data_IF_996930104384
#
_entry.id   IF_996930104384
#
_cell.length_a   1.000
_cell.length_b   1.000
_cell.length_c   1.000
_cell.angle_alpha   90.00
_cell.angle_beta   90.00
_cell.angle_gamma   90.00
#
_symmetry.space_group_name_H-M   'P 1'
#
loop_
_entity.id
_entity.type
_entity.pdbx_description
1 polymer ?
#
# COMPACT_ATOMS: atom_id res chain seq x y z
N UNK A 1 71.50 -5.58 54.59
CA UNK A 1 70.48 -5.37 55.01
C UNK A 1 69.72 -5.21 53.95
N UNK A 2 69.16 -5.75 52.62
CA UNK A 2 68.79 -4.98 51.47
C UNK A 2 67.53 -5.51 51.35
N UNK A 3 66.31 -4.45 51.55
CA UNK A 3 64.76 -4.87 51.64
C UNK A 3 64.30 -5.31 49.98
N UNK A 4 64.39 -5.85 49.91
CA UNK A 4 63.36 -5.96 48.31
C UNK A 4 61.92 -6.03 48.17
N UNK A 5 61.43 -4.81 47.44
CA UNK A 5 60.07 -4.80 47.12
C UNK A 5 59.47 -5.37 46.33
N UNK A 6 58.38 -6.29 46.58
CA UNK A 6 57.60 -6.58 45.32
C UNK A 6 56.43 -5.34 44.77
N UNK A 7 56.51 -5.38 43.55
CA UNK A 7 55.23 -4.70 43.03
C UNK A 7 54.84 -5.89 42.87
N UNK A 8 53.09 -6.02 42.76
CA UNK A 8 51.99 -6.62 42.16
C UNK A 8 51.58 -5.34 40.92
N UNK A 9 51.50 -6.78 39.88
CA UNK A 9 50.74 -5.80 38.87
C UNK A 9 48.84 -5.46 38.95
N UNK A 10 48.25 -4.15 38.61
CA UNK A 10 46.87 -3.90 39.02
C UNK A 10 46.64 -4.60 37.66
N UNK A 11 45.67 -5.20 37.89
CA UNK A 11 44.48 -5.69 36.94
C UNK A 11 43.61 -4.30 36.39
N UNK A 12 43.36 -4.09 35.49
CA UNK A 12 42.46 -3.13 35.21
C UNK A 12 41.49 -3.89 34.50
N UNK A 13 40.14 -4.48 35.38
CA UNK A 13 39.01 -4.86 34.39
C UNK A 13 38.31 -3.53 33.62
N UNK A 14 38.04 -4.29 32.36
CA UNK A 14 37.57 -3.26 31.33
C UNK A 14 36.29 -3.46 31.14
N UNK A 15 35.12 -2.69 32.29
CA UNK A 15 33.60 -3.17 31.81
C UNK A 15 33.35 -2.48 30.34
N UNK A 16 32.90 -3.35 29.53
CA UNK A 16 32.87 -3.39 28.14
C UNK A 16 31.16 -3.32 28.54
N UNK A 17 30.49 -1.96 28.75
CA UNK A 17 29.19 -1.27 28.36
C UNK A 17 28.76 -1.84 27.54
N UNK A 18 27.82 -2.92 27.50
CA UNK A 18 26.89 -3.01 26.38
C UNK A 18 25.70 -2.30 26.02
N UNK A 19 25.48 -1.24 25.02
CA UNK A 19 24.82 -0.74 24.74
C UNK A 19 23.49 -1.21 23.93
N UNK A 20 22.75 -1.69 24.74
CA UNK A 20 21.62 -2.02 23.98
C UNK A 20 20.67 -1.36 23.42
N UNK A 21 20.73 -1.29 22.11
CA UNK A 21 20.00 0.11 21.23
C UNK A 21 18.49 -0.38 21.30
N UNK A 22 17.76 -0.24 21.93
CA UNK A 22 16.12 -0.43 22.13
C UNK A 22 15.70 0.41 21.00
N UNK A 23 15.68 -0.23 19.62
CA UNK A 23 14.94 0.70 18.82
C UNK A 23 13.39 0.82 19.38
N UNK A 24 12.75 1.90 19.77
CA UNK A 24 11.79 2.12 20.25
C UNK A 24 10.64 2.24 18.49
N UNK A 25 10.10 1.24 18.52
CA UNK A 25 9.18 0.85 17.21
C UNK A 25 8.00 2.41 17.53
N UNK A 26 7.85 3.74 17.11
CA UNK A 26 7.11 4.69 17.42
C UNK A 26 6.18 4.19 17.09
N UNK A 27 5.49 3.83 17.67
CA UNK A 27 3.65 3.53 17.50
C UNK A 27 3.23 4.89 16.89
N UNK A 28 3.06 5.31 15.24
CA UNK A 28 2.69 6.24 14.86
C UNK A 28 0.99 6.76 15.39
N UNK A 29 1.12 8.04 15.68
CA UNK A 29 -0.34 8.16 15.79
C UNK A 29 -1.24 7.97 15.33
N UNK A 30 -2.33 7.22 15.39
CA UNK A 30 -3.60 6.77 14.44
C UNK A 30 -4.26 8.29 13.83
N UNK A 31 -4.14 8.34 12.58
CA UNK A 31 -4.39 9.74 12.45
C UNK A 31 -6.04 9.81 12.44
N UNK A 32 -6.80 10.45 12.74
CA UNK A 32 -7.80 10.45 13.20
C UNK A 32 -9.36 9.98 12.42
N UNK A 33 -10.04 9.29 12.36
CA UNK A 33 -10.88 8.58 11.95
C UNK A 33 -10.73 7.95 10.97
N UNK A 34 -9.12 7.20 10.76
CA UNK A 34 -8.95 6.37 9.75
C UNK A 34 -9.39 4.99 10.63
N UNK A 35 -9.93 4.62 9.86
CA UNK A 35 -9.48 2.85 10.26
C UNK A 35 -8.84 1.69 9.45
N UNK A 36 -8.11 0.85 9.83
CA UNK A 36 -7.23 -0.02 9.79
C UNK A 36 -8.05 -1.14 8.30
N UNK A 37 -7.47 -1.05 7.73
CA UNK A 37 -7.84 -2.49 6.60
C UNK A 37 -7.26 -4.14 6.58
N UNK A 38 -5.36 -3.67 7.17
CA UNK A 38 -4.81 -4.01 7.19
C UNK A 38 -3.96 -4.46 8.72
N UNK A 39 -4.15 -5.60 9.25
CA UNK A 39 -3.88 -5.72 10.60
C UNK A 39 -2.15 -5.77 10.91
N UNK A 40 -1.28 -6.11 9.64
CA UNK A 40 0.21 -6.27 9.67
C UNK A 40 0.52 -7.78 9.92
N UNK A 41 -0.81 -8.77 10.11
CA UNK A 41 0.02 -9.67 10.55
C UNK A 41 -0.78 -11.18 9.77
N UNK A 42 -1.87 -10.78 9.04
CA UNK A 42 -2.84 -11.50 7.94
C UNK A 42 -3.54 -10.82 6.96
N UNK A 43 -3.70 -11.92 6.21
CA UNK A 43 -4.88 -11.49 4.62
C UNK A 43 -6.40 -11.70 5.29
N UNK A 44 -6.68 -11.54 6.58
CA UNK A 44 -8.03 -11.41 7.39
C UNK A 44 -8.66 -10.22 6.83
N UNK A 45 -9.91 -10.66 6.49
CA UNK A 45 -10.57 -9.27 5.40
C UNK A 45 -10.13 -9.07 4.26
N UNK A 46 -9.16 -9.83 3.58
CA UNK A 46 -8.91 -9.83 2.29
C UNK A 46 -9.42 -11.05 1.66
N UNK A 47 -9.34 -11.28 0.65
CA UNK A 47 -9.93 -12.34 -0.73
C UNK A 47 -9.20 -12.25 -1.72
N UNK A 48 -8.12 -13.06 -2.27
CA UNK A 48 -7.84 -12.86 -3.81
C UNK A 48 -8.49 -13.67 -4.62
N UNK A 49 -8.33 -13.72 -5.27
CA UNK A 49 -9.29 -14.05 -7.21
C UNK A 49 -7.76 -15.01 -7.60
N UNK A 50 -8.21 -15.75 -8.66
CA UNK A 50 -6.83 -16.72 -9.18
C UNK A 50 -6.06 -17.15 -9.02
N UNK A 51 -4.71 -16.80 -8.64
CA UNK A 51 -3.50 -17.34 -8.29
C UNK A 51 -3.10 -16.66 -6.82
N UNK A 52 -3.86 -17.31 -6.23
CA UNK A 52 -3.95 -16.96 -4.52
C UNK A 52 -2.25 -17.02 -3.74
N UNK A 53 -1.52 -17.80 -4.50
CA UNK A 53 -0.08 -17.89 -3.94
C UNK A 53 1.24 -16.38 -4.60
N UNK A 54 0.32 -15.69 -5.18
CA UNK A 54 0.89 -14.26 -5.82
C UNK A 54 0.48 -13.37 -4.43
N UNK A 55 0.32 -13.87 -3.92
CA UNK A 55 0.09 -12.96 -2.10
C UNK A 55 0.47 -13.46 -0.73
N UNK A 56 1.54 -12.79 -0.22
CA UNK A 56 1.95 -13.01 1.19
C UNK A 56 1.90 -11.59 2.28
N UNK A 57 1.97 -12.44 3.28
CA UNK A 57 1.85 -11.22 5.04
C UNK A 57 3.83 -11.74 5.06
N UNK A 58 4.93 -10.77 5.03
CA UNK A 58 5.85 -10.73 5.50
C UNK A 58 6.51 -9.23 6.28
N UNK A 59 7.15 -9.49 6.89
CA UNK A 59 7.31 -8.29 8.13
C UNK A 59 6.76 -7.25 8.09
N UNK A 60 4.82 -7.80 8.40
CA UNK A 60 3.95 -6.59 8.49
C UNK A 60 3.52 -5.95 6.86
N UNK A 61 4.21 -6.39 5.70
CA UNK A 61 3.86 -6.63 4.81
C UNK A 61 2.76 -7.50 3.78
N UNK A 62 1.88 -6.61 3.19
CA UNK A 62 1.00 -7.08 2.09
C UNK A 62 2.17 -7.26 0.46
N UNK A 63 2.62 -8.47 0.34
CA UNK A 63 3.54 -8.51 -0.72
C UNK A 63 2.61 -8.85 -1.61
N UNK A 64 3.01 -8.86 -3.26
CA UNK A 64 2.63 -9.27 -4.05
C UNK A 64 3.49 -9.48 -5.25
N UNK A 65 3.53 -10.92 -5.35
CA UNK A 65 4.49 -11.18 -5.89
C UNK A 65 4.42 -12.21 -6.89
N UNK A 66 4.08 -12.65 -8.29
CA UNK A 66 3.37 -13.93 -9.27
C UNK A 66 2.57 -13.78 -10.09
N UNK A 67 1.92 -14.57 -10.44
CA UNK A 67 0.93 -14.65 -12.09
C UNK A 67 -0.05 -13.29 -11.51
N UNK A 68 -0.84 -12.81 -12.40
CA UNK A 68 -1.96 -11.83 -12.32
C UNK A 68 -3.06 -12.62 -11.56
N UNK A 69 -3.03 -11.62 -10.38
CA UNK A 69 -4.09 -12.19 -9.41
C UNK A 69 -4.61 -10.75 -8.87
N UNK A 70 -6.15 -10.50 -8.03
CA UNK A 70 -6.25 -9.51 -7.35
C UNK A 70 -7.14 -9.75 -5.74
N UNK A 71 -6.22 -9.02 -5.23
CA UNK A 71 -6.63 -9.38 -3.65
C UNK A 71 -7.85 -8.01 -3.40
N UNK A 72 -8.95 -8.31 -2.96
CA UNK A 72 -9.93 -7.60 -3.16
C UNK A 72 -9.91 -7.94 -1.28
N UNK A 73 -10.83 -6.66 -0.88
CA UNK A 73 -10.99 -6.29 0.43
C UNK A 73 -12.62 -6.75 0.25
N UNK A 74 -12.66 -7.08 1.56
CA UNK A 74 -13.91 -8.45 1.72
C UNK A 74 -14.42 -8.16 3.22
N UNK A 75 -13.66 -7.77 3.68
CA UNK A 75 -14.26 -7.22 5.47
C UNK A 75 -14.70 -8.53 6.15
N UNK A 76 -15.64 -8.57 6.95
CA UNK A 76 -15.60 -9.94 7.52
C UNK A 76 -17.35 -9.81 7.28
N UNK A 77 -17.66 -11.29 7.00
CA UNK A 77 -19.11 -11.97 6.64
C UNK A 77 -19.86 -11.14 7.48
N UNK A 78 -21.31 -10.80 6.84
CA UNK A 78 -21.75 -11.07 5.53
C UNK A 78 -21.66 -10.91 4.38
N UNK A 79 -21.42 -9.70 4.05
CA UNK A 79 -20.92 -8.82 2.67
C UNK A 79 -19.84 -8.06 2.89
N UNK A 80 -19.43 -7.65 1.60
CA UNK A 80 -18.17 -6.67 1.75
C UNK A 80 -18.72 -5.45 1.91
N UNK A 81 -17.78 -4.69 3.02
CA UNK A 81 -17.99 -3.37 3.20
C UNK A 81 -18.04 -2.57 1.82
N UNK A 82 -18.82 -1.65 2.03
CA UNK A 82 -19.45 -0.64 0.59
C UNK A 82 -18.85 0.85 1.23
N UNK A 83 -17.80 0.99 0.29
CA UNK A 83 -17.07 2.08 0.65
C UNK A 83 -18.11 3.37 -1.18
N UNK A 84 -19.24 4.86 -0.58
CA UNK A 84 -18.94 5.58 -1.41
C UNK A 84 -17.83 6.72 -1.55
N UNK A 85 -18.15 7.58 -0.13
CA UNK A 85 -17.41 8.84 -0.28
C UNK A 85 -15.90 8.15 1.07
N UNK A 86 -14.86 8.62 0.55
CA UNK A 86 -13.95 8.03 1.52
C UNK A 86 -12.80 8.98 1.36
N UNK A 87 -11.80 8.96 2.25
CA UNK A 87 -10.31 9.01 2.01
C UNK A 87 -9.14 7.57 2.24
N UNK A 88 -9.05 6.83 1.07
CA UNK A 88 -7.93 6.12 1.25
C UNK A 88 -6.56 5.76 1.15
N UNK A 89 -5.47 5.52 2.14
CA UNK A 89 -4.40 5.60 2.17
C UNK A 89 -3.63 4.28 2.39
N UNK A 90 -2.30 4.46 1.28
CA UNK A 90 -1.69 3.07 1.12
C UNK A 90 0.21 3.42 1.50
N UNK A 91 0.39 2.99 2.44
CA UNK A 91 2.22 2.49 2.48
C UNK A 91 2.84 2.10 1.07
N UNK A 92 3.24 1.91 -0.03
CA UNK A 92 3.72 1.36 -1.48
C UNK A 92 4.73 1.50 -1.40
N UNK A 93 5.65 0.11 -1.52
CA UNK A 93 6.96 -0.18 -2.21
C UNK A 93 7.17 -0.73 -3.36
N UNK A 94 7.89 -0.30 -4.64
CA UNK A 94 7.40 -0.81 -5.40
C UNK A 94 9.25 -1.46 -6.06
N UNK A 95 9.27 -2.75 -6.25
CA UNK A 95 10.18 -3.28 -7.20
C UNK A 95 10.63 -2.46 -8.25
N UNK A 96 12.17 -2.47 -8.94
CA UNK A 96 12.30 -2.13 -10.59
C UNK A 96 11.57 -2.87 -11.17
N UNK A 97 10.75 -1.75 -12.64
CA UNK A 97 10.15 -2.68 -13.23
C UNK A 97 8.75 -3.16 -12.82
N UNK A 98 8.26 -3.30 -11.73
CA UNK A 98 7.22 -4.14 -11.22
C UNK A 98 6.21 -2.64 -11.77
N UNK A 99 5.00 -3.07 -11.95
CA UNK A 99 3.34 -2.98 -12.77
C UNK A 99 2.15 -3.42 -11.55
N UNK A 100 1.44 -2.83 -10.89
CA UNK A 100 0.83 -2.78 -9.88
C UNK A 100 -0.47 -2.06 -9.72
N UNK A 101 -1.65 -1.92 -9.29
CA UNK A 101 -2.58 -0.77 -9.11
C UNK A 101 -3.81 -0.76 -7.53
N UNK A 102 -4.08 0.38 -7.35
CA UNK A 102 -5.48 0.04 -6.52
C UNK A 102 -6.78 0.50 -6.75
N UNK A 103 -7.67 -0.51 -6.81
CA UNK A 103 -8.69 -0.70 -7.67
C UNK A 103 -9.93 0.08 -6.22
N UNK A 104 -10.54 0.95 -6.36
CA UNK A 104 -11.88 1.67 -5.95
C UNK A 104 -12.95 1.14 -6.50
N UNK A 105 -14.16 1.58 -6.12
CA UNK A 105 -15.57 0.78 -6.20
C UNK A 105 -15.87 -0.08 -6.57
N UNK A 106 -14.91 -0.71 -6.27
CA UNK A 106 -14.94 -2.36 -7.39
C UNK A 106 -15.97 -3.41 -6.29
N UNK A 107 -15.86 -4.97 -6.77
CA UNK A 107 -16.47 -5.79 -6.19
C UNK A 107 -15.47 -6.84 -6.45
N UNK A 108 -15.65 -7.79 -5.64
CA UNK A 108 -15.35 -9.35 -5.41
C UNK A 108 -15.26 -10.04 -6.81
N UNK A 109 -14.49 -10.93 -7.75
CA UNK A 109 -14.59 -11.86 -8.86
C UNK A 109 -13.99 -12.61 -8.75
N UNK A 110 -14.26 -13.44 -9.62
CA UNK A 110 -13.61 -15.09 -9.12
C UNK A 110 -12.02 -15.24 -10.29
N UNK A 111 -12.04 -14.04 -11.24
CA UNK A 111 -10.71 -13.87 -11.98
C UNK A 111 -11.10 -12.66 -12.85
N UNK A 112 -10.04 -12.21 -13.92
CA UNK A 112 -9.72 -11.22 -14.57
C UNK A 112 -9.65 -10.35 -13.77
N UNK A 113 -9.47 -8.93 -14.95
CA UNK A 113 -9.51 -7.71 -13.88
C UNK A 113 -10.39 -7.27 -14.01
N UNK A 114 -10.63 -6.32 -12.60
CA UNK A 114 -11.58 -5.80 -12.16
C UNK A 114 -12.46 -5.13 -12.79
N UNK A 115 -13.71 -5.88 -13.16
CA UNK A 115 -14.53 -4.85 -14.26
C UNK A 115 -15.55 -3.14 -13.74
N UNK A 116 -15.30 -3.03 -12.79
CA UNK A 116 -16.42 -1.93 -12.36
C UNK A 116 -15.38 -1.01 -11.05
N UNK A 117 -15.61 -0.01 -11.01
CA UNK A 117 -14.56 1.37 -10.27
C UNK A 117 -13.67 1.55 -11.22
N UNK A 118 -12.80 2.00 -10.40
CA UNK A 118 -11.48 2.75 -11.12
C UNK A 118 -10.10 2.27 -10.36
N UNK A 119 -9.32 2.30 -11.22
CA UNK A 119 -7.64 2.14 -10.82
C UNK A 119 -6.96 2.74 -10.50
N UNK A 120 -6.21 3.39 -9.39
CA UNK A 120 -5.18 4.10 -9.18
C UNK A 120 -4.12 3.67 -9.39
N UNK A 121 -3.27 3.78 -10.22
CA UNK A 121 -1.73 3.26 -10.99
C UNK A 121 -0.88 3.46 -9.81
N UNK A 122 -0.11 2.07 -9.79
CA UNK A 122 1.23 2.06 -8.69
C UNK A 122 2.03 1.15 -10.09
N UNK A 123 2.90 2.22 -10.57
CA UNK A 123 3.94 1.77 -11.44
C UNK A 123 5.01 2.86 -11.35
N UNK A 124 6.71 2.74 -11.05
CA UNK A 124 7.24 4.13 -11.24
C UNK A 124 8.44 3.74 -12.45
N UNK A 125 8.46 2.33 -13.05
CA UNK A 125 9.46 2.17 -14.00
C UNK A 125 9.30 0.62 -14.76
N UNK A 126 8.11 0.13 -14.45
CA UNK A 126 7.37 -0.35 -16.03
C UNK A 126 7.58 0.00 -17.15
N UNK A 127 7.32 -1.00 -18.09
CA UNK A 127 7.19 -1.13 -20.12
C UNK A 127 5.78 -0.28 -19.95
N UNK A 128 5.10 0.03 -18.91
CA UNK A 128 3.87 0.89 -19.56
C UNK A 128 4.26 2.00 -18.87
N UNK A 129 3.70 3.47 -19.84
CA UNK A 129 4.39 4.60 -20.00
C UNK A 129 3.33 5.17 -18.50
N UNK A 130 2.19 4.50 -17.80
CA UNK A 130 0.94 5.43 -17.42
C UNK A 130 1.57 5.09 -16.04
N UNK A 131 1.98 6.06 -14.99
CA UNK A 131 2.82 6.23 -13.68
C UNK A 131 1.76 6.52 -12.70
N UNK A 132 2.48 5.92 -11.53
CA UNK A 132 2.02 5.99 -10.32
C UNK A 132 1.45 6.97 -9.62
N UNK A 133 -0.02 7.17 -9.25
CA UNK A 133 -1.19 8.03 -9.39
C UNK A 133 -1.53 8.74 -10.26
N UNK A 134 -1.49 7.82 -11.42
CA UNK A 134 -2.43 8.11 -12.40
C UNK A 134 -4.26 7.25 -12.25
N UNK A 135 -5.08 7.79 -12.49
CA UNK A 135 -6.59 7.95 -12.65
C UNK A 135 -6.26 6.73 -13.81
N UNK A 136 -5.83 5.35 -14.03
CA UNK A 136 -6.11 4.15 -15.15
C UNK A 136 -6.82 4.51 -16.28
N UNK A 137 -6.92 5.14 -17.71
CA UNK A 137 -7.67 5.21 -18.68
C UNK A 137 -8.51 6.19 -18.91
N UNK A 138 -8.42 7.35 -17.46
CA UNK A 138 -8.78 8.38 -17.43
C UNK A 138 -7.79 9.70 -17.17
N UNK A 139 -7.11 9.80 -16.35
CA UNK A 139 -5.99 10.95 -16.57
C UNK A 139 -4.76 10.37 -16.51
N UNK A 140 -4.12 10.21 -16.97
CA UNK A 140 -2.79 9.86 -16.84
C UNK A 140 -1.86 10.89 -16.95
N UNK A 141 -1.18 10.44 -15.48
CA UNK A 141 0.19 11.02 -15.56
C UNK A 141 1.85 9.70 -15.79
N UNK A 142 2.52 10.52 -16.75
CA UNK A 142 3.95 10.13 -17.62
C UNK A 142 5.14 10.14 -16.67
N UNK A 143 4.91 10.87 -15.57
CA UNK A 143 6.32 11.11 -14.75
C UNK A 143 6.10 10.42 -13.51
N UNK A 144 6.69 9.63 -12.90
CA UNK A 144 6.84 8.63 -11.45
C UNK A 144 6.93 9.65 -10.76
N UNK A 145 6.15 9.88 -9.61
CA UNK A 145 5.99 10.82 -8.75
C UNK A 145 7.28 10.42 -7.51
N UNK A 146 7.38 9.19 -7.11
CA UNK A 146 8.04 8.60 -6.74
C UNK A 146 8.84 7.18 -7.33
N UNK A 147 10.49 6.91 -6.48
CA UNK A 147 11.33 5.95 -7.12
C UNK A 147 11.09 4.52 -6.56
N UNK A 148 11.71 3.71 -7.39
CA UNK A 148 11.69 2.00 -6.54
C UNK A 148 12.45 1.83 -5.37
N UNK A 149 12.28 0.71 -5.17
CA UNK A 149 13.08 0.51 -3.34
C UNK A 149 12.66 1.72 -2.67
N UNK A 150 11.66 2.64 -2.49
CA UNK A 150 11.52 3.36 -1.54
C UNK A 150 10.04 3.44 -1.35
N UNK A 151 9.95 4.15 0.12
CA UNK A 151 8.70 3.30 0.29
C UNK A 151 7.99 5.07 -0.18
N UNK A 152 6.75 5.47 -0.32
CA UNK A 152 5.64 6.26 -0.87
C UNK A 152 4.36 5.92 -0.20
N UNK A 153 3.22 6.78 0.29
CA UNK A 153 1.64 7.31 0.48
C UNK A 153 1.20 7.22 -0.53
N UNK A 154 0.60 6.56 -1.27
CA UNK A 154 -0.69 6.72 -2.09
C UNK A 154 -2.42 6.74 -1.40
N UNK A 155 -2.59 8.35 -2.03
CA UNK A 155 -4.07 8.11 -1.23
C UNK A 155 -4.81 8.39 -2.58
N UNK A 156 -6.22 7.84 -1.98
CA UNK A 156 -7.25 7.97 -3.41
C UNK A 156 -8.20 8.84 -2.14
N UNK A 157 -8.96 9.64 -3.07
CA UNK A 157 -10.13 10.80 -1.97
C UNK A 157 -11.24 10.56 -2.77
N UNK A 158 -12.51 10.35 -2.70
CA UNK A 158 -13.30 10.12 -3.66
C UNK A 158 -14.98 10.92 -2.89
N UNK A 159 -14.79 12.16 -2.70
CA UNK A 159 -16.48 12.89 -2.48
C UNK A 159 -17.42 13.53 -4.06
N UNK A 160 -18.41 12.78 -4.05
CA UNK A 160 -19.86 12.56 -4.85
C UNK A 160 -18.80 12.17 -5.90
N UNK A 161 -18.95 12.86 -6.93
CA UNK A 161 -18.23 12.32 -8.45
C UNK A 161 -16.38 13.46 -8.83
N UNK A 162 -15.94 13.35 -7.25
CA UNK A 162 -14.54 14.05 -7.20
C UNK A 162 -13.51 12.80 -7.38
N UNK A 163 -12.55 12.34 -7.91
CA UNK A 163 -11.80 11.72 -7.85
C UNK A 163 -10.18 12.32 -7.27
N UNK A 164 -9.39 12.49 -6.37
CA UNK A 164 -8.62 12.97 -5.80
C UNK A 164 -7.25 11.91 -5.52
N UNK A 165 -6.32 11.88 -6.72
CA UNK A 165 -5.41 10.36 -6.22
C UNK A 165 -3.74 11.87 -6.00
N UNK A 166 -3.04 11.26 -4.58
CA UNK A 166 -2.08 12.23 -4.46
C UNK A 166 -0.90 10.93 -3.68
N UNK A 167 0.34 10.98 -4.43
CA UNK A 167 1.46 10.54 -3.88
C UNK A 167 1.97 11.80 -3.18
N UNK A 168 2.74 11.04 -1.89
CA UNK A 168 3.25 12.11 -0.87
C UNK A 168 2.96 12.94 -0.58
N UNK A 169 1.86 13.32 -0.86
CA UNK A 169 0.53 14.52 -0.38
C UNK A 169 0.66 14.99 -1.27
N UNK A 170 1.55 15.29 -2.41
CA UNK A 170 1.31 15.91 -3.68
C UNK A 170 -0.03 15.43 -4.47
N UNK A 171 -0.96 16.27 -4.81
CA UNK A 171 -2.00 16.21 -5.75
C UNK A 171 -1.18 15.32 -7.01
N UNK A 172 -1.70 14.51 -7.55
CA UNK A 172 -1.18 14.26 -9.06
C UNK A 172 -2.60 14.38 -10.32
N UNK A 173 -3.77 13.85 -9.64
CA UNK A 173 -4.89 13.44 -10.30
C UNK A 173 -5.92 14.26 -9.22
N UNK A 174 -6.92 15.16 -9.88
CA UNK A 174 -7.52 16.27 -9.42
C UNK A 174 -8.67 15.86 -10.78
N UNK A 175 -9.93 14.92 -10.59
CA UNK A 175 -10.80 14.37 -11.91
C UNK A 175 -12.47 14.64 -11.29
N UNK A 176 -13.09 15.14 -11.68
CA UNK A 176 -14.63 15.52 -11.89
C UNK A 176 -15.02 14.35 -12.68
N UNK A 177 -15.63 13.04 -12.21
CA UNK A 177 -16.31 11.92 -13.49
C UNK A 177 -17.64 13.12 -13.93
N UNK A 178 -17.78 12.68 -15.67
CA UNK A 178 -18.96 13.15 -15.74
C UNK A 178 -19.26 11.55 -17.08
N UNK A 179 -20.74 12.05 -16.94
CA UNK A 179 -21.75 11.04 -17.40
C UNK A 179 -21.23 10.44 -18.56
N UNK A 180 -20.88 11.51 -19.32
CA UNK A 180 -20.45 11.26 -20.63
C UNK A 180 -18.86 10.36 -20.96
N UNK A 181 -18.19 10.22 -20.24
CA UNK A 181 -16.68 9.67 -19.85
C UNK A 181 -17.26 8.80 -19.31
N UNK A 182 -17.70 8.28 -19.04
CA UNK A 182 -18.35 6.68 -19.01
C UNK A 182 -18.23 6.01 -19.35
N UNK A 183 -17.13 4.83 -19.68
CA UNK A 183 -16.56 3.64 -20.32
C UNK A 183 -16.87 2.07 -20.07
N UNK A 184 -17.15 0.98 -20.36
CA UNK A 184 -16.85 -0.14 -19.91
C UNK A 184 -17.09 -0.26 -18.82
N UNK A 185 -18.02 -0.11 -17.87
CA UNK A 185 -18.67 -0.07 -16.28
C UNK A 185 -17.43 0.15 -15.56
N UNK A 186 -16.75 1.31 -15.68
CA UNK A 186 -15.60 1.84 -14.85
C UNK A 186 -16.22 3.28 -14.55
N UNK A 187 -16.92 3.45 -13.43
CA UNK A 187 -17.74 4.78 -13.30
C UNK A 187 -17.55 4.28 -11.35
N UNK A 188 -17.73 5.69 -11.16
CA UNK A 188 -17.91 5.78 -9.31
C UNK A 188 -19.41 5.71 -9.58
N UNK A 189 -19.93 4.93 -8.48
CA UNK A 189 -20.94 4.12 -7.35
C UNK A 189 -20.38 4.02 -5.79
N UNK A 190 -20.24 2.77 -5.67
CA UNK A 190 -19.94 2.51 -4.14
C UNK A 190 -19.32 0.70 -4.44
N UNK A 191 -18.57 0.36 -3.56
CA UNK A 191 -17.57 -0.72 -3.76
C UNK A 191 -16.95 -0.64 -2.54
N UNK A 192 -15.85 -1.71 -2.75
CA UNK A 192 -14.54 -2.15 -2.03
C UNK A 192 -13.38 -1.70 -2.80
N UNK A 193 -12.34 -2.20 -2.21
CA UNK A 193 -11.06 -2.21 -2.60
C UNK A 193 -10.29 -3.33 -3.05
N UNK A 194 -9.42 -3.05 -4.34
CA UNK A 194 -8.28 -4.42 -4.54
C UNK A 194 -6.88 -3.68 -4.89
N UNK A 195 -5.77 -4.74 -4.29
CA UNK A 195 -4.62 -4.41 -5.07
C UNK A 195 -4.58 -5.55 -5.51
N UNK A 196 -3.66 -5.01 -6.99
CA UNK A 196 -3.25 -5.79 -8.10
C UNK A 196 -2.08 -6.67 -7.96
N UNK A 197 -1.74 -7.79 -8.50
CA UNK A 197 -0.67 -8.66 -8.80
C UNK A 197 -0.73 -8.58 -10.42
N UNK A 198 0.25 -7.95 -10.96
CA UNK A 198 0.05 -7.94 -12.87
C UNK A 198 0.47 -8.96 -13.43
N UNK A 199 2.12 -9.10 -12.84
CA UNK A 199 2.44 -10.32 -13.34
C UNK A 199 3.48 -10.90 -12.79
N UNK A 200 4.04 -12.04 -13.16
CA UNK A 200 5.04 -12.86 -12.58
C UNK A 200 6.49 -11.83 -12.44
N UNK A 201 6.33 -11.06 -13.13
CA UNK A 201 7.74 -9.78 -12.67
C UNK A 201 7.80 -8.68 -12.12
N UNK A 202 6.67 -8.24 -11.43
CA UNK A 202 6.18 -7.38 -10.79
C UNK A 202 5.73 -7.77 -9.22
N UNK A 203 6.21 -7.19 -8.40
CA UNK A 203 6.48 -7.08 -7.39
C UNK A 203 7.12 -6.01 -6.13
N UNK A 204 5.58 -5.81 -5.25
CA UNK A 204 5.23 -4.35 -5.02
C UNK A 204 4.59 -5.03 -3.12
N UNK A 205 5.07 -3.75 -2.71
CA UNK A 205 4.76 -4.22 -1.31
C UNK A 205 3.75 -3.01 -0.94
N UNK A 206 2.80 -3.17 0.23
CA UNK A 206 1.86 -2.65 1.07
C UNK A 206 1.62 -2.92 1.82
N UNK A 207 1.82 -1.71 2.90
CA UNK A 207 1.73 -1.74 4.74
C UNK A 207 1.06 -0.39 4.89
N UNK A 208 0.21 -0.68 6.09
CA UNK A 208 -0.54 0.70 6.40
C UNK A 208 -1.50 1.18 6.17
N UNK A 209 -2.28 0.03 5.18
CA UNK A 209 -3.81 0.17 4.73
C UNK A 209 -4.73 0.83 5.67
N UNK A 210 -5.55 1.57 5.11
CA UNK A 210 -6.94 2.69 5.75
C UNK A 210 -7.41 3.17 5.02
N UNK A 211 -8.26 3.26 5.47
CA UNK A 211 -9.74 4.25 5.24
C UNK A 211 -10.50 4.98 6.34
N UNK A 212 -10.68 6.21 5.50
CA UNK A 212 -11.66 7.35 6.37
C UNK A 212 -13.00 7.55 5.55
N UNK A 213 -14.06 6.90 6.07
CA UNK A 213 -15.61 6.90 5.29
C UNK A 213 -15.52 8.80 5.60
N UNK A 214 -15.90 8.74 4.22
CA UNK A 214 -16.54 10.52 4.46
C UNK A 214 -18.06 10.82 4.24
N UNK A 215 -18.65 11.83 4.07
CA UNK A 215 -19.78 12.03 4.54
C UNK A 215 -20.75 12.01 2.94
N UNK A 216 -21.93 11.52 3.08
CA UNK A 216 -22.34 11.18 1.61
C UNK A 216 -23.29 12.65 1.36
#
# INVERSE_FOLDING_TARGET
MTITAVRLPAFVLAFAACCVVVSAGGARAEESGFEPLFDGKSLAGWKANENTASWKVVDGEIVCHGPRSHLFYVGGEPAAPQFKNFHFKAEVLTKPKANSGIYFHTKYQDKDWPSQGHEAQVNNTSGDPVRTGSLYNVVKNLEAPAKDDQWFTEEVIVEGNRIVIKVDGKTIVDHTEKTAEIKDGRKLSAGTFALQAHDPGSEVHYRNIRVKRLPD
#
